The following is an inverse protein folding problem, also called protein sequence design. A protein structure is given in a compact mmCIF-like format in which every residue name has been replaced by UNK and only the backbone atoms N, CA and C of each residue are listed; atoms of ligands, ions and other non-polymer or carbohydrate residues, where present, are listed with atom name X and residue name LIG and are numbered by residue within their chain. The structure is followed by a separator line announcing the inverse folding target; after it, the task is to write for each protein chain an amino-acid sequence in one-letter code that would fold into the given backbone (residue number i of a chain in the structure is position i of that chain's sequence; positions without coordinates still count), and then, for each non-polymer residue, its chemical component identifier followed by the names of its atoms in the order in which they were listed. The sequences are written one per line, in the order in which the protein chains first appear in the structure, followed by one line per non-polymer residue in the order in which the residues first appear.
data_IF_645823172734
#
_entry.id   IF_645823172734
#
_cell.length_a   1.000
_cell.length_b   1.000
_cell.length_c   1.000
_cell.angle_alpha   90.00
_cell.angle_beta   90.00
_cell.angle_gamma   90.00
#
_symmetry.space_group_name_H-M   'P 1'
#
loop_
_entity.id
_entity.type
_entity.pdbx_description
1 polymer ?
#
# COMPACT_ATOMS: atom_id res chain seq x y z
N UNK A 1 -5.11 -20.43 4.58
CA UNK A 1 -5.25 -18.91 3.93
C UNK A 1 -4.86 -19.42 2.71
N UNK A 2 -5.33 -19.18 2.03
CA UNK A 2 -4.71 -18.71 0.50
C UNK A 2 -4.86 -17.57 -0.44
N UNK A 3 -3.52 -17.46 -0.17
CA UNK A 3 -3.24 -16.12 -1.25
C UNK A 3 -4.28 -15.90 -2.44
N UNK A 4 -4.59 -14.95 -2.43
CA UNK A 4 -5.15 -14.58 -4.29
C UNK A 4 -5.28 -13.48 -4.74
N UNK A 5 -4.63 -12.17 -4.25
CA UNK A 5 -3.63 -11.43 -4.82
C UNK A 5 -2.34 -10.57 -3.81
N UNK A 6 -1.81 -9.40 -4.50
CA UNK A 6 -0.98 -8.54 -3.30
C UNK A 6 -0.75 -7.22 -4.25
N UNK A 7 -0.05 -6.73 -3.13
CA UNK A 7 0.21 -5.20 -3.79
C UNK A 7 1.38 -4.72 -3.04
N UNK A 8 2.38 -3.81 -3.42
CA UNK A 8 3.30 -2.92 -2.56
C UNK A 8 2.76 -1.92 -2.05
N UNK A 9 3.09 -1.35 -1.08
CA UNK A 9 3.16 0.05 -0.24
C UNK A 9 3.82 1.34 -1.20
N UNK A 10 3.16 2.56 -1.36
CA UNK A 10 3.94 2.90 -1.97
C UNK A 10 3.46 4.87 -1.70
N UNK A 11 3.82 5.76 -2.12
CA UNK A 11 3.00 7.03 -1.48
C UNK A 11 2.88 7.50 -3.51
N UNK A 12 1.40 7.87 -3.64
CA UNK A 12 1.14 8.76 -5.17
C UNK A 12 1.35 10.35 -4.69
N UNK A 13 1.58 10.69 -5.91
CA UNK A 13 1.72 11.83 -6.14
C UNK A 13 0.96 12.42 -7.61
N UNK A 14 0.85 13.68 -7.91
CA UNK A 14 0.84 14.42 -9.14
C UNK A 14 1.70 15.40 -9.52
N UNK A 15 2.89 14.18 -10.48
CA UNK A 15 3.90 14.62 -11.56
C UNK A 15 3.93 15.90 -11.90
N UNK A 16 2.34 16.72 -11.99
CA UNK A 16 2.45 18.25 -12.68
C UNK A 16 2.32 19.27 -11.58
N UNK A 17 2.27 18.88 -9.89
CA UNK A 17 1.90 19.62 -9.10
C UNK A 17 3.61 19.28 -8.12
N UNK A 18 3.97 17.94 -8.47
CA UNK A 18 5.43 18.12 -7.29
C UNK A 18 6.49 17.42 -8.44
N UNK A 19 7.02 18.36 -8.82
CA UNK A 19 8.23 18.41 -10.33
C UNK A 19 9.73 17.34 -10.01
N UNK A 20 9.80 17.31 -8.20
CA UNK A 20 10.98 16.69 -7.91
C UNK A 20 10.41 15.91 -6.79
N UNK A 21 10.02 14.35 -7.05
CA UNK A 21 9.46 13.59 -5.87
C UNK A 21 10.58 13.17 -4.60
N UNK A 22 10.14 13.04 -3.79
CA UNK A 22 11.21 12.26 -3.04
C UNK A 22 11.57 10.53 -3.45
N UNK A 23 12.59 10.45 -3.26
CA UNK A 23 13.16 8.97 -3.12
C UNK A 23 13.37 8.22 -2.41
N UNK A 24 13.57 8.45 -1.22
CA UNK A 24 13.49 7.58 -0.16
C UNK A 24 12.69 8.23 1.18
N UNK A 25 12.65 7.83 2.06
CA UNK A 25 12.25 7.76 3.39
C UNK A 25 12.66 9.37 3.99
N UNK A 26 13.68 9.11 4.10
CA UNK A 26 14.57 10.48 4.76
C UNK A 26 14.60 11.64 3.63
N UNK A 27 14.35 11.73 2.54
CA UNK A 27 13.87 12.64 2.10
C UNK A 27 12.34 12.88 1.95
N UNK A 28 11.61 11.88 2.28
CA UNK A 28 9.83 12.35 2.64
C UNK A 28 10.13 13.01 3.79
N UNK A 29 10.55 12.43 4.97
CA UNK A 29 11.02 13.45 6.16
C UNK A 29 11.37 14.87 6.37
N UNK A 30 12.83 14.96 5.56
CA UNK A 30 13.68 16.09 5.42
C UNK A 30 12.72 17.44 5.03
N UNK A 31 11.49 17.34 3.73
CA UNK A 31 11.07 18.08 2.93
C UNK A 31 9.89 18.92 3.49
N UNK A 32 10.27 20.09 3.95
CA UNK A 32 9.10 20.93 4.46
C UNK A 32 8.25 21.98 3.28
N UNK A 33 8.70 21.19 2.46
CA UNK A 33 7.72 21.74 1.14
C UNK A 33 6.54 21.23 1.11
N UNK A 34 5.96 19.80 1.36
CA UNK A 34 5.67 18.89 0.87
C UNK A 34 4.72 18.50 2.20
N UNK A 35 3.26 18.29 1.96
CA UNK A 35 2.63 17.76 2.47
C UNK A 35 2.19 16.22 2.58
N UNK A 36 1.72 15.45 3.15
CA UNK A 36 1.60 13.62 3.36
C UNK A 36 -0.24 13.58 4.22
N UNK A 37 -0.75 13.23 3.03
CA UNK A 37 -2.13 11.91 3.63
C UNK A 37 -1.16 10.40 4.02
N UNK A 38 -1.27 10.42 5.69
CA UNK A 38 -1.48 8.55 5.67
C UNK A 38 -2.57 7.73 6.61
N UNK A 39 -2.55 6.82 6.69
CA UNK A 39 -3.66 6.45 7.28
C UNK A 39 -3.46 5.84 8.60
N UNK A 40 -4.22 5.77 9.13
CA UNK A 40 -4.19 5.62 10.97
C UNK A 40 -4.13 3.90 11.03
N UNK A 41 -2.76 3.43 11.69
CA UNK A 41 -2.26 1.80 11.67
C UNK A 41 -3.35 1.05 12.52
N UNK A 42 -4.08 1.57 13.22
CA UNK A 42 -4.81 1.05 14.33
C UNK A 42 -6.25 0.55 13.61
N UNK A 43 -6.77 1.62 12.42
CA UNK A 43 -7.99 1.24 11.59
C UNK A 43 -7.71 0.91 9.97
N UNK A 44 -6.73 0.98 9.63
CA UNK A 44 -6.59 0.87 8.20
C UNK A 44 -5.42 -0.19 7.74
N UNK A 45 -5.84 -0.62 7.20
CA UNK A 45 -4.50 -1.86 6.18
C UNK A 45 -3.40 -1.48 5.78
N UNK A 46 -3.49 -0.31 5.34
CA UNK A 46 -2.64 0.49 4.55
C UNK A 46 -1.77 1.45 5.61
N UNK A 47 -2.73 1.65 6.64
CA UNK A 47 -2.05 2.56 7.83
C UNK A 47 -0.34 1.43 8.41
N UNK A 48 -1.45 -0.21 8.79
CA UNK A 48 -0.47 -0.77 9.59
C UNK A 48 0.78 -1.08 8.43
N UNK A 49 0.30 -1.31 7.41
CA UNK A 49 1.94 -1.27 5.95
C UNK A 49 2.48 -0.58 6.19
N UNK A 50 2.32 0.72 6.42
CA UNK A 50 3.38 1.92 6.80
C UNK A 50 3.79 1.54 8.01
N UNK A 51 3.48 1.10 9.00
CA UNK A 51 3.96 1.25 10.46
C UNK A 51 5.31 -0.10 10.28
N UNK A 52 4.77 -0.84 9.45
CA UNK A 52 5.73 -2.65 9.49
C UNK A 52 6.60 -1.82 8.30
N UNK A 53 5.96 -1.48 7.39
CA UNK A 53 7.15 -0.77 6.67
C UNK A 53 8.50 0.31 7.10
N UNK A 54 8.06 1.65 7.87
CA UNK A 54 8.89 1.95 8.66
C UNK A 54 9.58 0.87 9.91
N UNK A 55 9.08 0.48 10.23
CA UNK A 55 9.92 -0.72 11.34
C UNK A 55 11.42 -1.45 10.50
N UNK A 56 10.52 -2.32 9.21
CA UNK A 56 11.30 -2.77 8.85
C UNK A 56 12.79 -1.87 8.56
N UNK A 57 12.38 -0.81 7.86
CA UNK A 57 13.27 -0.05 7.66
C UNK A 57 14.70 0.41 8.41
N UNK A 58 13.64 1.02 9.86
CA UNK A 58 14.44 1.76 10.99
C UNK A 58 14.72 1.35 11.94
N UNK A 59 13.86 0.09 12.42
CA UNK A 59 14.18 -0.57 13.88
C UNK A 59 13.73 -0.26 14.56
N UNK A 60 14.95 -0.25 15.53
CA UNK A 60 14.91 0.84 16.65
C UNK A 60 14.95 2.03 16.52
N UNK A 61 14.99 2.94 15.25
CA UNK A 61 15.27 4.18 15.37
C UNK A 61 13.48 4.62 14.66
N UNK A 62 12.72 3.80 14.82
CA UNK A 62 11.24 3.55 13.95
C UNK A 62 10.58 5.00 14.65
N UNK A 63 10.65 5.20 16.07
CA UNK A 63 10.14 6.19 16.64
C UNK A 63 10.43 7.61 16.27
N UNK A 64 11.79 7.44 16.24
CA UNK A 64 12.81 8.54 16.01
C UNK A 64 11.89 9.32 15.18
N UNK A 65 12.44 8.34 13.35
CA UNK A 65 11.67 8.68 12.22
C UNK A 65 10.14 9.06 11.97
N UNK A 66 9.38 8.36 13.07
CA UNK A 66 7.70 8.61 13.17
C UNK A 66 7.72 10.30 13.79
N UNK A 67 8.51 10.63 14.48
CA UNK A 67 8.88 12.12 14.64
C UNK A 67 9.00 12.75 13.96
N UNK A 68 10.36 12.58 13.04
CA UNK A 68 10.61 13.47 11.91
C UNK A 68 9.59 13.46 10.90
N UNK A 69 8.94 12.50 10.34
CA UNK A 69 8.00 12.36 9.85
C UNK A 69 6.87 13.42 9.95
N UNK A 70 6.37 14.09 11.32
CA UNK A 70 5.12 14.23 11.64
C UNK A 70 4.99 15.55 11.28
N UNK A 71 6.04 16.20 10.79
CA UNK A 71 5.91 18.14 10.53
C UNK A 71 5.49 17.90 8.83
N UNK A 72 5.20 16.67 8.11
CA UNK A 72 4.77 16.54 6.79
C UNK A 72 3.54 15.94 6.67
N UNK A 73 3.00 15.16 8.06
CA UNK A 73 1.55 14.73 7.86
C UNK A 73 0.50 15.63 8.44
N UNK A 74 -0.03 15.99 7.39
CA UNK A 74 -1.41 17.37 7.32
C UNK A 74 -2.66 16.46 7.76
N UNK A 75 -2.83 14.84 7.78
CA UNK A 75 -4.15 14.40 8.12
C UNK A 75 -3.71 12.93 7.84
N UNK A 76 -4.36 11.80 9.06
CA UNK A 76 -3.96 10.54 9.47
C UNK A 76 -5.82 10.34 9.12
N UNK A 77 -6.46 9.33 8.06
CA UNK A 77 -7.52 8.87 7.78
C UNK A 77 -7.74 7.87 8.29
N UNK A 78 -9.11 7.31 8.51
CA UNK A 78 -9.61 6.09 9.38
C UNK A 78 -9.53 4.82 8.24
N UNK A 79 -10.09 5.57 6.84
CA UNK A 79 -10.03 4.48 5.99
C UNK A 79 -8.85 5.02 4.48
N UNK A 80 -8.53 3.94 4.00
CA UNK A 80 -7.80 4.49 2.35
C UNK A 80 -8.64 5.10 1.43
N UNK A 81 -9.70 4.94 1.71
CA UNK A 81 -10.89 5.51 0.48
C UNK A 81 -11.22 6.96 0.68
N UNK A 82 -11.03 6.97 2.32
CA UNK A 82 -11.17 8.92 3.02
C UNK A 82 -10.23 9.40 2.36
N UNK A 83 -9.06 8.66 2.78
CA UNK A 83 -7.45 9.68 2.46
C UNK A 83 -7.14 9.62 1.10
N UNK A 84 -7.26 8.60 0.16
CA UNK A 84 -6.66 8.76 -1.30
C UNK A 84 -7.81 10.04 -1.90
N UNK A 85 -9.41 9.76 -2.00
CA UNK A 85 -10.19 10.94 -2.11
C UNK A 85 -9.87 12.23 -1.99
N UNK A 86 -9.31 12.79 -0.47
CA UNK A 86 -8.87 13.99 0.00
C UNK A 86 -7.59 14.55 -0.68
N UNK A 87 -6.79 13.55 -1.13
CA UNK A 87 -5.76 13.94 -1.92
C UNK A 87 -5.95 14.21 -3.64
N UNK A 88 -6.81 13.30 -4.01
CA UNK A 88 -7.55 13.76 -5.50
C UNK A 88 -8.36 15.17 -5.27
N UNK A 89 -8.67 15.52 -3.94
CA UNK A 89 -9.38 16.93 -4.12
C UNK A 89 -8.14 17.70 -3.67
N UNK A 90 -6.70 17.50 -3.73
CA UNK A 90 -5.52 18.29 -3.93
C UNK A 90 -5.41 18.84 -2.22
N UNK A 91 -5.97 17.99 -1.34
CA UNK A 91 -5.51 18.52 0.41
C UNK A 91 -3.93 17.95 0.90
N UNK A 92 -3.66 17.36 0.28
CA UNK A 92 -1.78 16.98 0.45
C UNK A 92 -1.38 16.93 -0.95
N UNK A 93 0.03 16.81 -1.32
CA UNK A 93 0.91 16.75 -2.61
C UNK A 93 1.00 15.26 -2.52
N UNK A 94 1.04 14.30 -1.52
CA UNK A 94 1.54 12.93 -1.66
C UNK A 94 0.09 11.96 -0.41
N UNK A 95 0.13 10.98 -1.26
CA UNK A 95 -0.99 10.04 -0.35
C UNK A 95 -0.12 9.12 -0.41
N UNK A 96 -0.49 7.91 0.93
CA UNK A 96 -0.39 6.84 1.06
C UNK A 96 -1.59 5.60 0.52
N UNK A 97 -0.36 5.14 -0.50
CA UNK A 97 -1.37 3.96 -1.03
C UNK A 97 -0.40 2.76 -1.60
N UNK A 98 -0.38 2.23 -3.08
CA UNK A 98 -0.10 1.10 -3.63
C UNK A 98 0.94 1.35 -4.66
N UNK A 99 1.44 1.15 -5.22
CA UNK A 99 2.44 0.95 -6.51
C UNK A 99 1.46 0.69 -7.57
N UNK A 100 0.33 0.03 -7.86
CA UNK A 100 -0.58 -0.07 -8.86
C UNK A 100 -1.81 1.16 -8.38
N UNK A 101 -1.72 1.81 -7.79
CA UNK A 101 -2.89 3.14 -7.75
C UNK A 101 -3.01 3.74 -9.13
N UNK A 102 -1.52 4.07 -9.70
CA UNK A 102 -1.65 4.93 -11.08
C UNK A 102 -2.29 4.02 -12.12
N UNK A 103 -2.17 3.57 -12.28
CA UNK A 103 -2.90 2.56 -13.27
C UNK A 103 -4.25 2.37 -13.46
N UNK A 104 -4.96 2.18 -12.61
CA UNK A 104 -6.38 2.89 -12.54
C UNK A 104 -6.40 4.26 -13.04
N UNK A 105 -5.71 5.24 -12.97
CA UNK A 105 -5.94 6.88 -13.80
C UNK A 105 -5.57 6.87 -14.84
N UNK A 106 -4.60 5.56 -15.39
CA UNK A 106 -3.96 5.66 -16.70
C UNK A 106 -5.04 4.94 -17.68
N UNK A 107 -5.29 4.09 -17.12
CA UNK A 107 -5.65 3.05 -18.05
C UNK A 107 -7.38 3.03 -17.93
N UNK A 108 -8.08 3.62 -17.08
CA UNK A 108 -9.53 4.14 -16.98
C UNK A 108 -9.89 5.30 -17.39
N UNK A 109 -8.75 5.91 -16.77
CA UNK A 109 -9.46 7.87 -16.90
C UNK A 109 -8.49 8.50 -17.77
N UNK A 110 -7.85 8.02 -18.28
CA UNK A 110 -6.47 8.05 -19.38
C UNK A 110 -5.77 9.51 -18.87
N UNK A 111 -5.91 9.93 -17.37
CA UNK A 111 -4.76 10.53 -17.03
C UNK A 111 -3.74 9.87 -15.76
N UNK A 112 -2.17 10.32 -16.59
CA UNK A 112 -1.21 9.72 -16.47
C UNK A 112 -0.39 10.34 -15.15
N UNK A 113 -1.06 11.59 -14.63
CA UNK A 113 -0.44 12.62 -13.74
C UNK A 113 -0.13 11.75 -12.56
N UNK A 114 -0.74 10.98 -12.13
CA UNK A 114 -0.54 10.25 -11.39
C UNK A 114 0.23 9.53 -11.22
N UNK A 115 1.39 9.20 -10.00
CA UNK A 115 2.46 8.49 -10.21
C UNK A 115 2.88 7.95 -8.67
N UNK A 116 3.25 6.83 -8.42
CA UNK A 116 4.00 6.42 -7.72
C UNK A 116 5.47 6.41 -7.05
N UNK A 117 6.04 7.13 -6.12
CA UNK A 117 7.42 7.02 -5.28
C UNK A 117 7.52 5.47 -5.80
N UNK A 118 9.01 6.12 -6.26
CA UNK A 118 9.86 4.44 -6.29
C UNK A 118 10.87 4.95 -4.84
N UNK A 119 10.84 4.14 -3.52
CA UNK A 119 11.67 4.53 -2.63
C UNK A 119 13.05 3.28 -2.82
N UNK A 120 14.28 4.38 -2.31
CA UNK A 120 15.33 3.33 -2.57
C UNK A 120 15.73 2.43 -1.39
N UNK A 121 14.89 1.98 -0.81
CA UNK A 121 14.65 1.53 0.50
C UNK A 121 14.26 -0.01 0.23
N UNK A 122 12.95 -0.25 -1.15
CA UNK A 122 12.21 -0.80 -1.77
C UNK A 122 10.83 -1.04 -0.79
N UNK A 123 10.29 -1.83 -1.12
CA UNK A 123 8.86 -1.20 -1.07
C UNK A 123 8.03 -3.01 0.04
N UNK A 124 7.42 -2.10 0.84
CA UNK A 124 6.83 -3.24 2.00
C UNK A 124 5.47 -4.23 1.35
N UNK A 125 5.24 -5.37 0.99
CA UNK A 125 4.16 -5.82 0.53
C UNK A 125 3.22 -6.26 1.21
N UNK A 126 2.04 -5.87 0.76
CA UNK A 126 1.23 -6.59 1.48
C UNK A 126 0.27 -7.96 0.44
N UNK A 127 -0.44 -8.91 1.18
CA UNK A 127 -1.29 -9.67 0.95
C UNK A 127 -1.85 -10.12 1.18
N UNK A 128 -3.12 -9.98 0.30
CA UNK A 128 -4.62 -10.63 0.39
C UNK A 128 -4.52 -12.14 0.43
N UNK A 129 -5.69 -12.86 1.70
CA UNK A 129 -5.74 -14.00 1.84
C UNK A 129 -7.28 -14.32 2.38
N UNK A 130 -7.81 -15.21 1.31
CA UNK A 130 -8.76 -15.82 1.70
C UNK A 130 -9.09 -17.10 3.01
N UNK A 131 -10.26 -17.43 3.20
CA UNK A 131 -9.96 -18.77 4.69
C UNK A 131 -11.05 -18.62 4.57
N UNK A 132 -11.43 -20.60 4.76
CA UNK A 132 -12.66 -21.17 5.36
C UNK A 132 -13.09 -20.67 6.83
N UNK A 133 -14.53 -20.27 6.82
CA UNK A 133 -14.66 -19.92 8.46
C UNK A 133 -15.08 -21.40 9.26
N UNK A 134 -14.45 -21.21 10.30
CA UNK A 134 -14.74 -22.96 10.94
C UNK A 134 -16.28 -23.34 10.89
N UNK A 135 -17.34 -22.57 11.08
CA UNK A 135 -18.50 -22.76 11.08
C UNK A 135 -18.92 -22.35 9.84
N UNK A 136 -18.54 -22.27 8.27
CA UNK A 136 -19.17 -22.21 7.31
C UNK A 136 -19.87 -23.85 7.02
N UNK A 137 -21.49 -23.40 6.60
CA UNK A 137 -22.62 -24.17 6.64
C UNK A 137 -22.33 -24.98 4.91
N UNK A 138 -21.33 -24.50 4.25
CA UNK A 138 -20.85 -25.49 3.23
C UNK A 138 -19.36 -25.37 2.75
N UNK A 139 -18.58 -26.34 3.40
CA UNK A 139 -16.89 -26.30 3.51
C UNK A 139 -16.91 -26.58 2.25
N UNK A 140 -17.74 -27.71 1.39
CA UNK A 140 -16.73 -28.11 0.39
C UNK A 140 -17.20 -26.88 -0.90
N UNK A 141 -18.73 -26.19 -1.30
CA UNK A 141 -18.55 -25.04 -1.53
C UNK A 141 -17.43 -24.20 -1.92
N UNK A 142 -17.17 -23.65 -0.43
CA UNK A 142 -15.76 -22.85 -0.03
C UNK A 142 -14.56 -23.18 -0.73
N UNK A 143 -14.18 -24.62 -0.24
CA UNK A 143 -12.93 -25.20 -1.05
C UNK A 143 -13.13 -24.99 -2.65
N UNK A 144 -14.29 -25.48 -3.10
CA UNK A 144 -14.20 -25.01 -4.67
C UNK A 144 -14.18 -23.78 -5.08
N UNK A 145 -14.39 -22.51 -4.50
CA UNK A 145 -14.27 -21.41 -4.43
C UNK A 145 -12.76 -20.72 -4.66
N UNK A 146 -12.12 -21.28 -3.37
CA UNK A 146 -10.69 -20.83 -2.82
C UNK A 146 -9.60 -21.43 -4.27
N UNK A 147 -9.98 -22.92 -4.83
CA UNK A 147 -9.65 -23.77 -5.91
C UNK A 147 -9.87 -22.55 -7.28
N UNK A 148 -10.88 -21.90 -7.45
CA UNK A 148 -10.91 -21.09 -8.51
C UNK A 148 -10.54 -20.12 -8.53
N UNK A 149 -10.29 -19.36 -7.20
CA UNK A 149 -9.98 -18.21 -7.00
C UNK A 149 -8.33 -18.06 -7.10
N UNK A 150 -7.59 -19.16 -7.62
CA UNK A 150 -6.77 -19.74 -8.62
C UNK A 150 -6.31 -20.25 -9.40
N UNK A 151 -7.53 -20.22 -10.19
CA UNK A 151 -7.47 -20.21 -11.52
C UNK A 151 -7.59 -18.68 -12.59
N UNK A 152 -6.70 -19.49 -13.98
CA UNK A 152 -6.55 -18.09 -14.63
C UNK A 152 -8.10 -16.87 -15.01
N UNK A 153 -9.05 -18.24 -14.76
CA UNK A 153 -10.34 -17.17 -15.34
C UNK A 153 -10.73 -16.18 -13.97
N UNK A 154 -10.46 -16.41 -12.69
CA UNK A 154 -10.37 -15.39 -11.59
C UNK A 154 -9.50 -14.53 -11.79
N UNK A 155 -8.11 -15.16 -12.04
CA UNK A 155 -7.20 -14.41 -11.87
C UNK A 155 -6.72 -12.74 -12.91
N UNK A 156 -7.90 -13.27 -13.80
CA UNK A 156 -7.11 -12.37 -14.67
C UNK A 156 -8.57 -11.29 -14.55
N UNK A 157 -9.16 -11.23 -13.38
CA UNK A 157 -9.95 -10.36 -13.30
C UNK A 157 -9.21 -8.91 -12.08
N UNK A 158 -8.18 -9.52 -11.31
CA UNK A 158 -7.86 -8.98 -9.94
C UNK A 158 -6.77 -7.41 -10.89
N UNK A 159 -6.47 -7.86 -11.93
CA UNK A 159 -5.13 -6.41 -12.19
C UNK A 159 -6.56 -5.04 -12.12
N UNK A 160 -7.39 -5.27 -12.77
CA UNK A 160 -8.73 -4.42 -12.86
C UNK A 160 -9.90 -4.28 -12.58
N UNK A 161 -9.76 -5.18 -11.43
CA UNK A 161 -10.73 -5.79 -10.58
C UNK A 161 -10.56 -5.47 -9.26
N UNK A 162 -9.36 -5.15 -8.45
CA UNK A 162 -9.04 -4.90 -7.64
C UNK A 162 -7.59 -4.04 -7.37
N UNK A 163 -7.51 -3.99 -8.50
CA UNK A 163 -5.93 -2.97 -8.81
C UNK A 163 -5.16 -3.46 -7.98
N UNK A 164 -4.50 -4.58 -7.91
CA UNK A 164 -3.54 -5.55 -7.39
C UNK A 164 -2.93 -6.62 -8.47
N UNK A 165 -1.91 -7.23 -8.02
CA UNK A 165 -0.86 -7.83 -8.64
C UNK A 165 -1.75 -9.61 -8.41
N UNK A 166 -2.15 -10.54 -9.27
CA UNK A 166 -2.91 -11.38 -9.30
C UNK A 166 -1.48 -12.53 -9.00
N UNK A 167 -1.56 -13.53 -8.28
CA UNK A 167 -0.70 -14.49 -7.87
C UNK A 167 -0.49 -15.76 -8.55
N UNK A 168 -0.99 -15.28 -10.04
CA UNK A 168 -0.12 -16.27 -11.10
C UNK A 168 0.64 -15.50 -12.20
N UNK A 169 1.00 -15.88 -12.81
CA UNK A 169 1.92 -15.28 -14.18
C UNK A 169 0.75 -15.00 -15.28
N UNK A 170 0.76 -13.71 -15.43
CA UNK A 170 -0.04 -12.77 -16.12
C UNK A 170 0.25 -11.82 -17.42
N UNK A 171 1.61 -11.80 -17.05
CA UNK A 171 2.27 -10.48 -17.55
C UNK A 171 2.10 -10.16 -19.00
N UNK A 172 1.91 -11.53 -19.76
CA UNK A 172 1.97 -11.59 -21.35
C UNK A 172 0.50 -10.89 -21.60
N UNK A 173 -0.45 -11.80 -20.75
CA UNK A 173 -2.13 -11.58 -20.90
C UNK A 173 -2.50 -9.90 -20.66
N UNK A 174 -1.74 -9.66 -19.25
CA UNK A 174 -1.61 -8.03 -19.03
C UNK A 174 -1.21 -7.39 -18.91
N UNK A 175 -0.69 -7.29 -20.18
CA UNK A 175 0.97 -5.91 -20.41
C UNK A 175 0.34 -4.68 -20.13
N UNK A 176 -0.54 -4.26 -20.59
CA UNK A 176 -0.71 -2.99 -20.08
C UNK A 176 -1.03 -2.38 -18.72
N UNK A 177 -1.74 -3.61 -17.95
CA UNK A 177 -1.64 -3.34 -16.35
C UNK A 177 0.26 -3.31 -15.88
N UNK A 178 0.48 -4.13 -16.47
CA UNK A 178 2.23 -4.52 -15.86
C UNK A 178 2.77 -2.89 -15.98
N UNK A 179 2.49 -2.94 -17.60
CA UNK A 179 3.29 -1.66 -17.96
C UNK A 179 2.88 -0.03 -16.95
N UNK A 180 1.75 -0.23 -16.90
CA UNK A 180 0.90 1.30 -15.80
C UNK A 180 1.25 1.11 -14.47
N UNK A 181 1.48 -0.17 -13.99
CA UNK A 181 1.94 -0.42 -12.24
C UNK A 181 3.29 -1.80 -12.50
N UNK A 182 4.64 -1.15 -12.99
CA UNK A 182 5.90 -1.81 -13.12
C UNK A 182 6.06 -2.54 -11.66
N UNK A 183 6.22 -3.51 -11.02
CA UNK A 183 6.88 -4.16 -10.09
C UNK A 183 8.09 -3.62 -9.14
N UNK A 184 7.92 -3.29 -8.50
CA UNK A 184 8.94 -1.96 -7.84
C UNK A 184 10.14 -2.95 -7.18
N UNK A 185 11.61 -2.62 -6.67
CA UNK A 185 11.75 -3.42 -5.49
C UNK A 185 10.92 -3.74 -4.22
N UNK A 186 10.90 -4.99 -3.53
CA UNK A 186 10.15 -5.01 -2.64
C UNK A 186 11.49 -5.58 -1.44
N UNK A 187 10.86 -4.82 0.04
CA UNK A 187 11.68 -5.84 0.88
C UNK A 187 11.44 -7.00 1.28
N UNK A 188 12.04 -7.65 2.05
CA UNK A 188 11.46 -8.97 2.35
C UNK A 188 10.41 -9.25 2.93
N UNK A 189 9.73 -10.36 2.59
CA UNK A 189 8.09 -10.53 3.55
C UNK A 189 8.29 -11.30 5.12
N UNK A 190 7.89 -10.63 5.56
CA UNK A 190 7.81 -10.83 7.19
C UNK A 190 6.19 -10.82 7.40
N UNK A 191 6.31 -12.28 8.07
CA UNK A 191 5.02 -12.38 8.76
C UNK A 191 4.97 -12.11 10.32
N UNK A 192 3.90 -10.85 10.27
CA UNK A 192 4.27 -10.59 11.86
C UNK A 192 3.30 -11.25 12.78
N UNK A 193 4.05 -11.77 14.29
CA UNK A 193 3.39 -11.77 15.17
C UNK A 193 2.56 -10.41 15.67
N UNK A 194 1.46 -11.08 16.88
CA UNK A 194 0.32 -10.10 17.25
C UNK A 194 1.10 -9.05 18.14
N UNK A 195 2.25 -9.35 18.67
CA UNK A 195 3.07 -8.58 19.78
C UNK A 195 3.74 -7.77 18.21
N UNK A 196 4.37 -8.09 17.00
CA UNK A 196 4.97 -7.16 16.38
C UNK A 196 4.11 -6.27 15.56
N UNK A 197 2.89 -6.55 15.38
CA UNK A 197 1.58 -5.50 15.26
C UNK A 197 1.55 -4.47 16.39
N UNK A 198 1.27 -4.54 17.59
CA UNK A 198 1.26 -4.29 19.11
C UNK A 198 2.34 -3.02 18.86
N UNK A 199 3.93 -2.91 18.74
CA UNK A 199 4.98 -2.69 18.57
C UNK A 199 4.36 -1.44 17.62
N UNK A 200 4.73 -1.78 16.18
CA UNK A 200 4.60 -0.95 15.10
C UNK A 200 3.45 0.39 15.42
N UNK A 201 2.49 -0.44 16.02
CA UNK A 201 1.44 0.91 16.57
C UNK A 201 1.48 1.56 17.38
N UNK A 202 2.65 1.09 18.88
CA UNK A 202 2.96 1.88 20.07
C UNK A 202 4.05 2.80 19.04
N UNK A 203 4.62 2.46 18.45
CA UNK A 203 6.01 3.19 17.70
C UNK A 203 5.42 4.49 16.96
N UNK A 204 4.55 4.74 16.59
CA UNK A 204 3.80 5.48 15.77
C UNK A 204 2.91 6.38 16.72
N UNK A 205 2.39 5.72 17.77
CA UNK A 205 1.68 6.11 18.78
C UNK A 205 2.43 7.09 19.99
N UNK A 206 3.60 6.69 19.99
CA UNK A 206 4.67 7.23 20.96
C UNK A 206 5.40 8.32 19.89
N UNK A 207 5.34 8.62 18.61
CA UNK A 207 5.95 9.62 17.93
C UNK A 207 4.45 11.28 18.39
N UNK A 208 3.54 11.13 18.40
CA UNK A 208 2.05 11.55 18.37
C UNK A 208 2.35 12.62 18.52
N UNK A 209 3.36 12.96 19.99
CA UNK A 209 3.51 13.46 20.67
C UNK A 209 2.39 13.23 22.34
N UNK A 210 3.03 14.14 23.39
CA UNK A 210 1.65 14.22 24.27
C UNK A 210 1.22 15.21 24.41
#
# INVERSE_FOLDING_TARGET
FTPFDYGYFSFIYDQTKLAMPPQSFEELASRNDISLIIMDPRYSTPGLGLAKWIDQVYQEDAVEFWKNLQDQIVITSKSWSDGYGLFLEGESDIVLSYTTSPAYHSLIEGNSNYQSLEMMEGHAIQIEVMGILKNASNIELARTFLEFSLSEDFQKHIPQGNWMYPVIDLQNSQSEFYSAAPKPKSLDQVFPSLAQKEKWISNWEASLGE
#
